data_IF_237858266920
#
_entry.id   IF_237858266920
#
_cell.length_a   1.000
_cell.length_b   1.000
_cell.length_c   1.000
_cell.angle_alpha   90.00
_cell.angle_beta   90.00
_cell.angle_gamma   90.00
#
_symmetry.space_group_name_H-M   'P 1'
#
loop_
_entity.id
_entity.type
_entity.pdbx_description
1 polymer ?
#
# COMPACT_ATOMS: atom_id res chain seq x y z
N UNK A 1 19.16 -6.88 16.51
CA UNK A 1 18.08 -6.21 17.74
C UNK A 1 16.51 -6.26 17.06
N UNK A 2 16.52 -6.61 15.45
CA UNK A 2 14.92 -6.61 14.99
C UNK A 2 14.27 -5.26 14.65
N UNK A 3 15.25 -4.35 15.07
CA UNK A 3 14.52 -2.82 14.99
C UNK A 3 14.88 -2.88 13.41
N UNK A 4 15.70 -2.94 12.49
CA UNK A 4 15.45 -2.55 11.02
C UNK A 4 15.67 -3.62 9.88
N UNK A 5 14.58 -3.02 9.07
CA UNK A 5 14.91 -3.49 7.73
C UNK A 5 15.87 -2.98 6.61
N UNK A 6 16.25 -4.10 5.19
CA UNK A 6 16.53 -3.78 4.31
C UNK A 6 15.98 -4.10 3.15
N UNK A 7 15.62 -2.84 2.32
CA UNK A 7 14.80 -2.52 1.22
C UNK A 7 15.81 -2.28 0.07
N UNK A 8 15.45 -2.94 -0.65
CA UNK A 8 16.66 -3.43 -1.84
C UNK A 8 15.56 -2.58 -3.66
N UNK A 9 16.53 -2.21 -4.10
CA UNK A 9 15.74 -2.18 -5.54
C UNK A 9 16.38 -2.70 -6.23
N UNK A 10 15.63 -3.22 -7.42
CA UNK A 10 16.89 -4.38 -8.60
C UNK A 10 17.65 -5.39 -7.89
N UNK A 11 17.12 -5.63 -6.73
CA UNK A 11 18.42 -6.49 -6.50
C UNK A 11 18.63 -8.19 -7.12
N UNK A 12 19.87 -8.36 -7.42
CA UNK A 12 19.83 -9.44 -8.14
C UNK A 12 21.07 -10.37 -7.13
N UNK A 13 20.43 -11.49 -6.97
CA UNK A 13 21.24 -12.80 -6.53
C UNK A 13 22.48 -12.82 -6.97
N UNK A 14 23.62 -12.66 -6.50
CA UNK A 14 24.79 -13.11 -6.79
C UNK A 14 25.08 -14.67 -6.04
N UNK A 15 24.94 -14.82 -4.94
CA UNK A 15 25.29 -16.38 -4.12
C UNK A 15 24.52 -16.17 -2.80
N UNK A 16 23.95 -17.26 -2.42
CA UNK A 16 23.86 -17.48 -0.96
C UNK A 16 23.82 -16.45 0.32
N UNK A 17 24.49 -15.77 -0.34
CA UNK A 17 25.18 -14.83 0.94
C UNK A 17 25.26 -13.38 0.38
N UNK A 18 25.35 -12.96 -0.76
CA UNK A 18 25.39 -11.87 -1.62
C UNK A 18 24.30 -11.58 -2.67
N UNK A 19 24.18 -10.15 -2.71
CA UNK A 19 23.41 -9.78 -3.31
C UNK A 19 23.98 -8.30 -4.00
N UNK A 20 23.40 -7.95 -5.26
CA UNK A 20 23.56 -6.93 -5.96
C UNK A 20 22.67 -5.74 -5.72
N UNK A 21 22.52 -4.43 -5.85
CA UNK A 21 21.40 -3.69 -5.72
C UNK A 21 21.61 -2.14 -6.02
N UNK A 22 21.29 -1.97 -6.54
CA UNK A 22 21.14 -0.19 -7.66
C UNK A 22 20.55 0.68 -6.34
N UNK A 23 19.98 0.39 -5.14
CA UNK A 23 19.39 0.97 -3.49
C UNK A 23 19.42 0.19 -2.67
N UNK A 24 19.87 0.91 -1.62
CA UNK A 24 19.78 -0.08 -0.71
C UNK A 24 19.28 1.08 0.40
N UNK A 25 18.24 0.98 0.63
CA UNK A 25 17.49 1.95 2.06
C UNK A 25 17.49 1.01 3.40
N UNK A 26 17.43 1.49 4.67
CA UNK A 26 17.52 0.80 5.79
C UNK A 26 16.50 1.51 6.59
N UNK A 27 15.50 0.80 7.05
CA UNK A 27 14.08 1.19 7.43
C UNK A 27 13.90 0.78 9.19
N UNK A 28 13.92 2.02 9.64
CA UNK A 28 13.59 1.73 11.33
C UNK A 28 11.91 1.34 11.09
N UNK A 29 12.04 0.02 11.74
CA UNK A 29 10.68 -0.60 11.95
C UNK A 29 9.53 0.14 13.30
N UNK A 30 10.36 1.06 14.19
CA UNK A 30 9.62 1.92 14.83
C UNK A 30 9.93 2.76 14.25
N UNK A 31 10.03 3.56 12.95
CA UNK A 31 9.51 4.62 12.95
C UNK A 31 8.19 4.85 11.78
N UNK A 32 8.02 5.74 11.23
CA UNK A 32 6.27 5.79 10.12
C UNK A 32 6.33 5.36 8.88
N UNK A 33 8.35 4.92 8.59
CA UNK A 33 8.34 4.84 6.85
C UNK A 33 7.89 5.48 6.11
N UNK A 34 7.77 6.91 6.09
CA UNK A 34 7.80 8.15 5.18
C UNK A 34 8.74 8.22 4.83
N UNK A 35 10.05 8.25 5.50
CA UNK A 35 11.43 9.10 5.71
C UNK A 35 11.95 8.82 4.15
N UNK A 36 12.28 7.63 3.98
CA UNK A 36 12.61 7.01 3.00
C UNK A 36 12.26 5.40 3.02
N UNK A 37 12.70 5.17 1.54
CA UNK A 37 11.91 3.89 0.98
C UNK A 37 12.59 3.30 -0.58
N UNK A 38 12.84 1.93 -1.10
CA UNK A 38 12.75 1.84 -2.22
C UNK A 38 12.24 1.73 -3.16
N UNK A 39 10.82 1.91 -2.97
CA UNK A 39 9.81 2.61 -3.73
C UNK A 39 10.14 3.89 -4.46
N UNK A 40 9.72 3.76 -5.88
CA UNK A 40 9.31 5.26 -7.24
C UNK A 40 9.37 6.33 -5.78
N UNK A 41 8.02 6.42 -4.67
CA UNK A 41 7.56 7.30 -3.72
C UNK A 41 8.22 7.45 -2.88
N UNK A 42 9.81 6.84 -3.22
CA UNK A 42 10.72 6.61 -1.54
C UNK A 42 10.03 6.83 -0.31
N UNK A 43 9.14 5.85 -0.18
CA UNK A 43 8.17 5.14 1.06
C UNK A 43 8.56 3.59 0.76
N UNK A 44 8.48 3.40 2.32
CA UNK A 44 9.29 1.98 2.78
C UNK A 44 7.74 1.11 2.50
N UNK A 45 8.52 -0.26 1.44
CA UNK A 45 8.08 -1.36 0.86
C UNK A 45 6.77 -1.57 2.02
N UNK A 46 6.96 -1.69 3.66
CA UNK A 46 6.51 -2.07 4.46
C UNK A 46 5.15 -1.30 4.65
N UNK A 47 4.73 -0.18 4.21
CA UNK A 47 3.76 0.75 4.32
C UNK A 47 2.72 -0.07 3.45
N UNK A 48 1.38 -0.13 3.65
CA UNK A 48 0.84 -0.79 3.05
C UNK A 48 1.00 -2.28 3.02
N UNK A 49 1.82 -3.06 2.97
CA UNK A 49 1.81 -4.56 2.63
C UNK A 49 1.09 -5.22 3.32
N UNK A 50 0.15 -6.45 2.48
CA UNK A 50 -0.51 -7.17 2.58
C UNK A 50 -0.25 -8.41 3.76
N UNK A 51 0.15 -8.53 4.89
CA UNK A 51 1.17 -9.25 5.75
C UNK A 51 -0.21 -10.51 5.77
N UNK A 52 0.67 -11.35 5.79
CA UNK A 52 0.22 -13.08 6.22
C UNK A 52 -0.72 -13.76 7.32
N UNK A 53 -0.35 -12.48 8.62
CA UNK A 53 -1.67 -13.05 9.55
C UNK A 53 -2.55 -12.06 9.49
N UNK A 54 -2.82 -10.99 8.90
CA UNK A 54 -3.85 -10.23 8.35
C UNK A 54 -5.12 -10.71 6.86
N UNK A 55 -4.46 -11.27 6.05
CA UNK A 55 -4.98 -12.31 5.50
C UNK A 55 -5.77 -13.82 6.16
N UNK A 56 -4.79 -14.38 7.03
CA UNK A 56 -5.46 -15.83 7.89
C UNK A 56 -6.14 -14.93 9.03
N UNK A 57 -6.40 -13.75 9.90
CA UNK A 57 -7.48 -13.29 10.55
C UNK A 57 -8.66 -12.67 9.65
N UNK A 58 -8.41 -12.51 8.55
CA UNK A 58 -9.62 -11.75 7.55
C UNK A 58 -9.87 -10.21 8.40
N UNK A 59 -8.71 -9.68 8.44
CA UNK A 59 -8.43 -8.17 9.07
C UNK A 59 -7.34 -7.64 8.97
N UNK A 60 -7.73 -6.54 8.27
CA UNK A 60 -6.82 -6.01 7.59
C UNK A 60 -6.34 -4.21 8.21
N UNK A 61 -5.80 -4.05 9.34
CA UNK A 61 -5.92 -2.41 10.10
C UNK A 61 -5.14 -1.59 9.57
N UNK A 62 -5.13 -1.18 8.45
CA UNK A 62 -4.26 -0.64 7.73
C UNK A 62 -4.49 -0.10 6.43
N UNK A 63 -3.79 1.52 6.15
CA UNK A 63 -3.70 1.11 4.73
C UNK A 63 -2.81 0.64 3.70
N UNK A 64 -3.83 0.57 2.71
CA UNK A 64 -2.69 0.13 1.54
C UNK A 64 -1.47 0.64 1.06
N UNK A 65 -0.48 -0.24 -0.14
CA UNK A 65 -0.32 0.52 -1.16
C UNK A 65 -0.64 0.12 -2.64
N UNK A 66 -0.85 0.88 -3.11
CA UNK A 66 -1.71 0.65 -4.44
C UNK A 66 -0.19 0.84 -5.60
N UNK A 67 -0.54 -0.16 -6.74
CA UNK A 67 0.34 0.70 -7.91
C UNK A 67 -0.48 0.72 -8.90
N UNK A 68 0.14 1.22 -9.23
CA UNK A 68 -0.80 2.10 -10.76
C UNK A 68 -0.61 1.78 -12.03
N UNK A 69 -1.05 1.98 -13.77
CA UNK A 69 -0.60 1.87 -14.88
C UNK A 69 -0.27 3.36 -15.56
N UNK A 70 0.40 3.43 -16.24
CA UNK A 70 1.73 4.61 -16.76
C UNK A 70 -0.13 5.53 -17.27
N UNK A 71 -1.16 5.00 -17.56
CA UNK A 71 -2.23 5.66 -18.44
C UNK A 71 -3.20 5.82 -16.97
N UNK A 72 -2.83 5.89 -16.31
CA UNK A 72 -3.57 6.40 -14.68
C UNK A 72 -3.02 7.09 -13.89
N UNK A 73 -1.48 7.07 -13.84
CA UNK A 73 -0.42 7.84 -13.21
C UNK A 73 -0.10 9.36 -14.28
N UNK A 74 0.13 10.47 -13.41
CA UNK A 74 0.87 11.99 -13.72
C UNK A 74 2.05 12.04 -13.21
N UNK A 75 2.43 13.01 -13.78
CA UNK A 75 3.86 13.29 -12.98
C UNK A 75 4.16 14.53 -12.17
N UNK A 76 4.65 14.29 -11.45
CA UNK A 76 4.21 14.89 -10.11
C UNK A 76 3.81 14.25 -9.08
N UNK A 77 4.28 14.56 -7.76
CA UNK A 77 3.66 13.59 -6.37
C UNK A 77 3.63 14.51 -5.48
N UNK A 78 2.20 13.95 -4.31
CA UNK A 78 1.92 14.29 -3.39
C UNK A 78 2.27 13.70 -2.19
N UNK A 79 2.10 14.59 -0.98
CA UNK A 79 2.17 13.48 0.10
C UNK A 79 1.26 12.86 0.46
N UNK A 80 1.89 11.37 1.22
CA UNK A 80 3.54 10.74 1.79
C UNK A 80 4.37 10.67 0.13
N UNK A 81 3.93 10.37 -0.70
CA UNK A 81 5.12 10.47 -1.53
C UNK A 81 6.41 11.57 -1.62
N UNK A 82 7.70 11.42 -1.62
CA UNK A 82 8.61 12.21 -1.83
C UNK A 82 9.51 12.38 -2.87
N UNK A 83 9.25 11.64 -4.33
CA UNK A 83 9.52 10.92 -5.46
C UNK A 83 8.97 10.50 -5.86
N UNK A 84 9.30 10.15 -7.46
CA UNK A 84 8.70 9.47 -8.54
C UNK A 84 9.13 8.50 -9.33
N UNK A 85 8.97 7.62 -10.12
CA UNK A 85 9.69 6.78 -11.03
C UNK A 85 10.73 8.19 -11.99
N UNK A 86 11.61 8.42 -12.15
CA UNK A 86 12.46 9.42 -13.02
C UNK A 86 12.39 8.76 -14.39
N UNK A 87 12.87 7.44 -14.66
CA UNK A 87 13.23 7.14 -16.13
C UNK A 87 12.33 5.98 -16.57
N UNK A 88 11.75 6.73 -17.92
CA UNK A 88 10.95 5.65 -18.69
C UNK A 88 9.91 5.60 -18.35
N UNK A 89 9.24 6.47 -17.52
CA UNK A 89 8.03 6.86 -17.42
C UNK A 89 7.19 7.21 -18.60
N UNK A 90 5.60 6.96 -18.83
CA UNK A 90 5.04 7.34 -19.63
C UNK A 90 3.61 8.08 -19.04
N UNK A 91 3.80 8.31 -18.01
CA UNK A 91 2.56 8.66 -17.25
C UNK A 91 1.36 10.05 -18.14
N UNK A 92 0.31 9.45 -18.27
CA UNK A 92 -0.44 9.83 -19.25
C UNK A 92 -1.64 10.29 -18.75
N UNK A 93 -2.06 9.75 -17.45
CA UNK A 93 -2.85 9.95 -16.90
C UNK A 93 -3.12 11.32 -16.05
N UNK A 94 -4.02 11.26 -14.63
CA UNK A 94 -4.30 12.01 -13.91
C UNK A 94 -3.32 12.17 -12.05
N UNK A 95 -3.25 10.79 -12.07
CA UNK A 95 -3.03 10.18 -10.72
C UNK A 95 -1.51 10.51 -10.21
N UNK A 96 -1.50 11.49 -9.69
CA UNK A 96 -0.27 11.88 -8.98
C UNK A 96 0.72 10.78 -7.95
N UNK A 97 1.48 10.41 -7.86
CA UNK A 97 1.92 9.52 -6.90
C UNK A 97 2.42 10.12 -5.53
N UNK A 98 1.49 9.48 -4.31
CA UNK A 98 1.22 9.57 -3.13
C UNK A 98 -0.40 9.79 -2.95
N UNK A 99 -1.27 10.31 -3.81
CA UNK A 99 -2.55 9.87 -4.26
C UNK A 99 -3.03 9.07 -3.05
N UNK A 100 -4.05 9.41 -2.47
CA UNK A 100 -4.97 8.33 -1.26
C UNK A 100 -6.23 8.40 -2.40
N UNK A 101 -6.71 6.83 -2.08
CA UNK A 101 -8.17 6.41 -2.46
C UNK A 101 -8.80 5.83 -1.58
N UNK A 102 -10.01 5.91 -1.38
CA UNK A 102 -10.99 4.98 -0.26
C UNK A 102 -12.31 4.43 -0.92
N UNK A 103 -12.96 3.50 -0.09
CA UNK A 103 -14.45 2.87 -0.96
C UNK A 103 -15.11 4.05 0.08
N UNK A 104 -16.21 5.14 -0.33
CA UNK A 104 -17.10 5.99 0.62
C UNK A 104 -17.68 4.92 1.31
N UNK A 105 -18.27 5.31 2.68
CA UNK A 105 -18.59 4.91 3.72
C UNK A 105 -19.59 4.34 3.83
N UNK A 106 -20.81 4.90 3.41
CA UNK A 106 -21.82 4.93 2.64
C UNK A 106 -21.96 3.40 1.59
N UNK A 107 -21.11 3.08 1.16
CA UNK A 107 -20.93 1.79 0.15
C UNK A 107 -21.69 0.59 1.00
N UNK A 108 -22.75 0.10 0.71
CA UNK A 108 -22.66 -1.53 1.34
C UNK A 108 -21.74 -2.45 0.85
N UNK A 109 -20.90 -3.01 1.55
CA UNK A 109 -19.87 -4.21 1.08
C UNK A 109 -20.42 -5.40 1.35
N UNK A 110 -21.30 -5.45 2.54
CA UNK A 110 -21.94 -6.59 2.30
C UNK A 110 -22.87 -7.38 0.93
N UNK A 111 -23.66 -6.38 0.55
CA UNK A 111 -24.28 -6.44 -0.66
C UNK A 111 -23.23 -7.03 -1.72
N UNK A 112 -22.10 -6.97 -1.60
CA UNK A 112 -21.52 -7.43 -2.88
C UNK A 112 -21.22 -8.69 -3.54
N UNK A 113 -21.43 -9.35 -2.10
CA UNK A 113 -21.11 -11.13 -2.30
C UNK A 113 -19.65 -11.16 -2.21
N UNK A 114 -19.53 -10.44 -1.83
CA UNK A 114 -17.62 -10.66 -1.68
C UNK A 114 -17.30 -12.26 -0.56
N UNK A 115 -15.71 -12.71 -1.27
CA UNK A 115 -15.41 -13.93 0.07
C UNK A 115 -15.23 -13.38 1.38
N UNK A 116 -15.13 -13.92 2.41
CA UNK A 116 -14.25 -13.27 3.27
C UNK A 116 -12.96 -12.53 3.50
N UNK A 117 -11.85 -12.83 2.73
CA UNK A 117 -10.82 -12.11 2.08
C UNK A 117 -11.60 -11.15 1.33
N UNK A 118 -11.87 -10.60 0.47
CA UNK A 118 -12.56 -9.57 -0.22
C UNK A 118 -13.67 -8.63 0.37
N UNK A 119 -13.90 -8.86 1.40
CA UNK A 119 -14.82 -8.22 2.47
C UNK A 119 -13.78 -7.94 3.39
N UNK A 120 -13.00 -8.31 3.66
CA UNK A 120 -11.80 -7.76 4.97
C UNK A 120 -10.81 -6.86 4.43
N UNK A 121 -10.68 -7.10 2.67
CA UNK A 121 -10.14 -5.95 1.72
C UNK A 121 -10.65 -4.98 1.73
N UNK A 122 -12.13 -4.97 1.12
CA UNK A 122 -13.22 -3.84 1.11
C UNK A 122 -13.78 -3.15 2.80
N UNK A 123 -13.09 -3.27 3.59
CA UNK A 123 -13.30 -3.21 5.43
C UNK A 123 -11.97 -1.73 4.75
N UNK A 124 -10.73 -2.76 4.69
CA UNK A 124 -10.06 -1.67 5.14
C UNK A 124 -9.83 -0.83 4.06
N UNK A 125 -10.26 -0.92 2.58
CA UNK A 125 -10.53 0.27 1.70
C UNK A 125 -11.32 1.44 2.16
N UNK A 126 -12.20 0.82 3.02
CA UNK A 126 -12.82 1.98 3.60
C UNK A 126 -12.72 2.71 4.92
N UNK A 127 -11.62 1.83 6.11
CA UNK A 127 -11.31 2.34 6.99
C UNK A 127 -10.13 3.00 7.17
N UNK A 128 -8.87 2.80 6.01
CA UNK A 128 -7.70 3.16 5.60
C UNK A 128 -7.48 3.91 4.26
N UNK A 129 -8.07 3.03 3.23
CA UNK A 129 -7.74 3.71 2.11
C UNK A 129 -6.68 2.87 1.34
N UNK A 130 -5.96 2.96 0.10
CA UNK A 130 -5.03 2.70 -0.57
C UNK A 130 -4.23 3.90 -0.79
N UNK A 131 -2.46 3.80 -0.95
CA UNK A 131 -2.20 5.17 -1.40
C UNK A 131 -1.39 4.32 -2.40
N UNK A 132 -0.97 5.28 -3.38
CA UNK A 132 -0.46 4.77 -4.77
C UNK A 132 1.11 5.64 -4.77
N UNK A 133 1.71 4.37 -4.39
CA UNK A 133 3.14 4.38 -3.69
C UNK A 133 4.05 3.51 -5.13
N UNK A 134 4.09 3.64 -6.03
CA UNK A 134 4.94 2.91 -7.12
C UNK A 134 3.92 2.79 -8.89
N UNK A 135 4.39 3.05 -9.69
CA UNK A 135 3.94 2.22 -10.42
C UNK A 135 4.27 0.57 -10.92
N UNK A 136 3.01 0.46 -11.67
CA UNK A 136 2.77 -1.19 -11.60
C UNK A 136 1.99 -1.16 -12.60
N UNK A 137 2.11 -2.58 -14.03
CA UNK A 137 1.46 -2.75 -15.16
C UNK A 137 -0.08 -2.61 -14.87
N UNK A 138 -0.91 -3.13 -13.94
CA UNK A 138 -1.87 -2.55 -13.42
C UNK A 138 -2.27 -2.38 -12.08
N UNK A 139 -3.72 -1.91 -11.84
CA UNK A 139 -3.89 -1.77 -10.44
C UNK A 139 -3.69 -3.03 -9.92
N UNK A 140 -2.55 -2.54 -8.73
CA UNK A 140 -2.11 -3.98 -8.14
C UNK A 140 -2.31 -3.47 -6.20
N UNK A 141 -2.18 -4.20 -5.75
CA UNK A 141 -2.08 -4.79 -4.30
C UNK A 141 -0.87 -5.44 -4.08
N UNK A 142 -0.02 -5.30 -3.15
CA UNK A 142 1.23 -6.30 -2.34
C UNK A 142 0.77 -6.69 -1.52
N UNK A 143 0.94 -8.17 -1.77
CA UNK A 143 1.41 -8.78 -0.49
C UNK A 143 2.30 -9.38 0.09
N UNK A 144 2.86 -9.95 1.33
CA UNK A 144 4.05 -10.69 1.38
C UNK A 144 3.94 -12.14 0.72
N UNK A 145 5.02 -12.68 0.32
CA UNK A 145 5.06 -13.64 -0.40
C UNK A 145 4.80 -15.28 0.49
N UNK A 146 4.65 -15.04 1.90
CA UNK A 146 3.95 -15.84 2.60
C UNK A 146 2.74 -15.93 2.74
N UNK A 147 1.72 -15.34 2.76
CA UNK A 147 0.43 -15.15 2.33
C UNK A 147 -0.50 -16.32 1.65
N UNK A 148 -1.34 -16.58 2.48
CA UNK A 148 -1.65 -18.17 1.26
C UNK A 148 -2.20 -17.75 -0.15
N UNK A 149 -1.92 -18.29 -1.04
CA UNK A 149 -2.49 -18.26 -2.17
C UNK A 149 -3.63 -18.05 -1.85
N UNK A 150 -4.23 -19.00 -1.70
CA UNK A 150 -5.92 -19.24 -2.28
C UNK A 150 -6.51 -17.92 -1.98
N UNK A 151 -6.43 -17.65 -0.65
CA UNK A 151 -7.05 -16.70 0.26
C UNK A 151 -6.61 -15.39 -0.91
N UNK A 152 -5.53 -14.78 -1.19
CA UNK A 152 -4.75 -13.52 -1.83
C UNK A 152 -5.27 -13.76 -3.09
N UNK A 153 -5.90 -15.25 -3.72
CA UNK A 153 -6.45 -15.23 -4.89
C UNK A 153 -8.25 -14.74 -5.05
N UNK A 154 -8.60 -15.03 -3.68
CA UNK A 154 -10.02 -15.11 -3.49
C UNK A 154 -10.16 -13.46 -3.45
N UNK A 155 -9.27 -12.53 -2.78
CA UNK A 155 -9.41 -11.10 -2.62
C UNK A 155 -8.78 -10.78 -3.70
N UNK A 156 -7.95 -11.24 -4.51
CA UNK A 156 -7.15 -10.55 -5.90
C UNK A 156 -8.89 -10.32 -7.17
N UNK A 157 -9.55 -11.15 -6.59
CA UNK A 157 -10.62 -11.89 -7.74
C UNK A 157 -11.95 -10.56 -7.22
N UNK A 158 -12.03 -10.17 -6.09
CA UNK A 158 -12.97 -9.44 -5.40
C UNK A 158 -12.94 -7.87 -5.69
N UNK A 159 -11.33 -7.54 -5.56
CA UNK A 159 -10.48 -6.43 -5.71
C UNK A 159 -10.89 -5.68 -7.31
N UNK A 160 -10.71 -6.68 -8.19
CA UNK A 160 -10.84 -6.74 -9.46
C UNK A 160 -11.86 -6.33 -9.71
N UNK A 161 -12.99 -7.72 -9.91
CA UNK A 161 -14.52 -7.00 -10.13
C UNK A 161 -15.42 -6.03 -9.46
N UNK A 162 -15.10 -6.31 -8.32
CA UNK A 162 -16.12 -5.52 -7.27
C UNK A 162 -15.89 -3.93 -6.84
N UNK A 163 -14.35 -4.19 -5.76
CA UNK A 163 -14.06 -3.36 -5.33
C UNK A 163 -13.21 -2.23 -5.94
N UNK A 164 -12.25 -2.16 -6.86
CA UNK A 164 -11.22 -0.89 -7.74
C UNK A 164 -12.20 0.05 -8.01
N UNK A 165 -13.17 -0.29 -8.88
CA UNK A 165 -14.44 0.99 -9.09
C UNK A 165 -15.25 1.37 -8.05
N UNK A 166 -14.85 1.29 -6.88
CA UNK A 166 -16.17 1.85 -5.59
C UNK A 166 -14.73 2.41 -5.15
N UNK A 167 -13.65 2.92 -5.60
CA UNK A 167 -12.58 3.76 -5.16
C UNK A 167 -12.96 4.84 -5.38
N UNK A 168 -12.59 5.93 -4.50
CA UNK A 168 -12.82 7.80 -4.86
C UNK A 168 -11.43 7.99 -4.20
N UNK A 169 -10.68 9.42 -5.17
CA UNK A 169 -10.15 9.98 -4.46
C UNK A 169 -9.86 10.77 -3.16
N UNK A 170 -9.76 10.37 -2.30
CA UNK A 170 -9.52 11.73 -0.70
C UNK A 170 -8.77 12.91 -0.95
N UNK A 171 -9.05 13.80 -1.44
CA UNK A 171 -8.88 15.54 -1.92
C UNK A 171 -8.14 15.71 -1.20
N UNK A 172 -8.43 15.70 0.40
CA UNK A 172 -7.99 16.76 1.48
C UNK A 172 -7.10 15.85 2.14
N UNK A 173 -5.91 14.78 1.68
CA UNK A 173 -5.10 13.94 1.95
C UNK A 173 -3.58 14.61 2.33
N UNK A 174 -3.43 15.39 3.29
CA UNK A 174 -1.91 16.29 3.49
C UNK A 174 -1.35 15.53 4.52
N UNK A 175 0.11 16.34 5.04
CA UNK A 175 0.53 15.95 5.94
C UNK A 175 0.14 16.64 7.66
N UNK A 176 -0.76 17.63 7.33
CA UNK A 176 -1.67 17.84 8.20
C UNK A 176 -3.06 17.56 8.55
N UNK A 177 -3.13 16.85 7.45
CA UNK A 177 -4.53 15.93 7.63
C UNK A 177 -4.70 14.76 7.04
N UNK A 178 -3.63 13.71 7.48
CA UNK A 178 -3.64 12.81 6.82
C UNK A 178 -5.21 11.52 7.38
N UNK A 179 -4.96 10.87 6.09
CA UNK A 179 -6.24 10.21 5.82
C UNK A 179 -7.08 11.17 5.14
N UNK A 180 -7.21 11.85 5.08
CA UNK A 180 -8.23 12.95 4.46
C UNK A 180 -8.60 14.40 5.62
N UNK A 181 -8.13 13.93 6.99
CA UNK A 181 -8.92 14.61 8.24
C UNK A 181 -10.26 14.42 8.45
N UNK A 182 -11.21 15.05 9.12
CA UNK A 182 -12.28 14.80 9.76
C UNK A 182 -11.76 14.01 11.01
N UNK A 183 -13.09 13.19 10.94
CA UNK A 183 -13.29 12.20 12.57
C UNK A 183 -12.97 11.13 11.31
N UNK A 184 -11.51 10.25 12.28
CA UNK A 184 -11.43 8.48 11.21
C UNK A 184 -12.60 7.73 11.47
N UNK A 185 -12.38 6.67 10.66
CA UNK A 185 -13.35 5.61 10.91
C UNK A 185 -13.09 4.71 11.76
N UNK A 186 -11.98 4.70 11.91
CA UNK A 186 -11.16 3.85 12.76
C UNK A 186 -9.56 4.70 13.39
N UNK A 187 -9.83 4.21 15.27
CA UNK A 187 -8.64 4.95 15.71
C UNK A 187 -7.02 4.86 15.17
N UNK A 188 -6.15 5.81 14.60
CA UNK A 188 -5.13 5.12 14.80
C UNK A 188 -4.57 4.24 14.90
N UNK A 189 -3.45 3.32 14.07
CA UNK A 189 -2.94 1.85 14.25
C UNK A 189 -2.13 2.76 16.02
N UNK A 190 -2.12 1.80 16.79
CA UNK A 190 -0.52 1.85 18.16
C UNK A 190 0.28 1.72 17.10
N UNK A 191 1.09 3.48 17.86
CA UNK A 191 2.34 3.57 17.16
C UNK A 191 3.45 2.32 17.47
N UNK A 192 4.72 2.37 16.80
CA UNK A 192 5.48 1.16 16.90
C UNK A 192 5.96 0.97 18.15
N UNK A 193 5.59 -0.43 18.73
CA UNK A 193 5.90 -0.72 20.30
C UNK A 193 7.53 -1.57 19.83
N UNK A 194 8.72 -1.16 20.84
CA UNK A 194 9.61 -2.22 20.52
C UNK A 194 9.25 -3.62 21.68
N UNK A 195 7.96 -3.98 22.14
CA UNK A 195 7.84 -4.50 22.88
C UNK A 195 6.78 -5.85 22.16
N UNK A 196 7.21 -6.36 21.47
CA UNK A 196 6.90 -7.55 20.00
C UNK A 196 8.37 -8.21 19.55
N UNK A 197 8.77 -8.86 20.30
CA UNK A 197 9.69 -9.84 19.73
C UNK A 197 10.10 -10.70 21.10
#
# INVERSE_FOLDING_TARGET
>A
DGRWAYELYKATKQSDTAWTSTRVVKTDLFSDGLKDGSRASSISHLIGLIRTHVVAEKKIPHALAIGLPDEALKKGWVWPANSEDTSGNKYAGTVPMGSLFAIPPDVNLDSLGLSGEGLALGRALQDYGAYVLVRASTSALFAEPTADNAATNRMKSDYQKKLYKLLRPVTNNTESTPGGGGTPRQPAPPGPSAQAV
#
